data_IF_079888133964
#
_entry.id   IF_079888133964
#
_cell.length_a   1.000
_cell.length_b   1.000
_cell.length_c   1.000
_cell.angle_alpha   90.00
_cell.angle_beta   90.00
_cell.angle_gamma   90.00
#
_symmetry.space_group_name_H-M   'P 1'
#
loop_
_entity.id
_entity.type
_entity.pdbx_description
1 polymer ?
#
# COMPACT_ATOMS: atom_id res chain seq x y z
N UNK A 1 34.90 -27.90 49.35
CA UNK A 1 34.91 -27.39 48.45
C UNK A 1 35.72 -26.87 47.25
N UNK A 2 35.93 -27.45 46.06
CA UNK A 2 37.21 -26.89 45.25
C UNK A 2 37.17 -25.49 44.37
N UNK A 3 38.24 -24.85 45.54
CA UNK A 3 38.36 -23.66 45.22
C UNK A 3 38.90 -22.89 43.56
N UNK A 4 39.16 -24.31 42.93
CA UNK A 4 39.05 -23.31 41.62
C UNK A 4 38.76 -23.22 40.23
N UNK A 5 37.35 -22.78 40.49
CA UNK A 5 36.51 -22.05 39.90
C UNK A 5 35.99 -20.88 40.34
N UNK A 6 36.59 -20.40 41.26
CA UNK A 6 36.32 -19.06 42.05
C UNK A 6 37.10 -18.20 41.31
N UNK A 7 38.24 -17.89 40.77
CA UNK A 7 38.74 -17.31 40.02
C UNK A 7 38.66 -17.03 38.41
N UNK A 8 38.27 -18.31 37.56
CA UNK A 8 37.21 -18.16 36.40
C UNK A 8 36.03 -17.93 36.53
N UNK A 9 35.04 -18.26 37.78
CA UNK A 9 34.04 -17.16 37.71
C UNK A 9 34.01 -15.70 38.02
N UNK A 10 34.78 -15.38 38.56
CA UNK A 10 35.02 -13.96 39.09
C UNK A 10 35.75 -13.67 37.97
N UNK A 11 36.30 -13.69 36.70
CA UNK A 11 36.73 -13.35 35.46
C UNK A 11 36.30 -13.14 34.82
N UNK A 12 35.01 -13.89 34.61
CA UNK A 12 33.72 -13.85 33.71
C UNK A 12 32.80 -13.15 34.16
N UNK A 13 32.39 -12.58 35.39
CA UNK A 13 31.57 -12.18 36.06
C UNK A 13 32.27 -10.30 35.50
N UNK A 14 33.72 -9.97 35.87
CA UNK A 14 34.19 -8.87 35.88
C UNK A 14 34.30 -8.52 34.06
N UNK A 15 34.68 -9.55 33.13
CA UNK A 15 34.74 -9.48 31.66
C UNK A 15 33.22 -8.86 30.95
N UNK A 16 31.96 -9.77 31.88
CA UNK A 16 30.51 -9.51 31.32
C UNK A 16 30.44 -8.21 31.78
N UNK A 17 30.52 -7.56 33.05
CA UNK A 17 30.10 -6.41 33.64
C UNK A 17 30.84 -5.31 32.85
N UNK A 18 32.08 -5.69 32.41
CA UNK A 18 33.05 -4.35 31.84
C UNK A 18 32.25 -4.48 30.21
N UNK A 19 31.75 -5.26 29.54
CA UNK A 19 30.63 -5.52 28.21
C UNK A 19 29.63 -4.62 28.86
N UNK A 20 28.67 -5.41 29.69
CA UNK A 20 27.47 -4.47 29.50
C UNK A 20 27.63 -2.72 29.85
N UNK A 21 28.81 -2.76 30.71
CA UNK A 21 29.56 -1.10 31.01
C UNK A 21 29.25 -0.28 29.98
N UNK A 22 30.76 -0.91 29.23
CA UNK A 22 30.78 0.02 27.88
C UNK A 22 29.81 -0.32 26.97
N UNK A 23 29.17 -1.23 26.65
CA UNK A 23 28.22 -1.63 25.54
C UNK A 23 26.75 -0.85 25.43
N UNK A 24 26.36 -1.15 26.93
CA UNK A 24 25.24 -0.15 27.52
C UNK A 24 24.79 0.85 28.30
N UNK A 25 25.52 0.81 29.57
CA UNK A 25 25.14 1.57 30.38
C UNK A 25 25.88 3.26 30.13
N UNK A 26 27.34 2.88 29.44
CA UNK A 26 28.12 3.71 29.28
C UNK A 26 27.17 4.73 27.84
N UNK A 27 26.88 4.23 27.40
CA UNK A 27 25.90 4.71 25.80
C UNK A 27 25.00 5.24 26.24
N UNK A 28 24.07 4.77 27.51
CA UNK A 28 22.89 5.09 28.03
C UNK A 28 22.80 6.11 28.74
N UNK A 29 24.27 6.49 29.21
CA UNK A 29 24.30 7.97 30.12
C UNK A 29 25.08 9.22 29.19
N UNK A 30 25.87 8.65 27.92
CA UNK A 30 26.23 9.77 27.22
C UNK A 30 25.38 10.32 25.07
N UNK A 31 25.21 9.31 24.92
CA UNK A 31 23.92 9.05 23.63
C UNK A 31 22.69 9.91 24.34
N UNK A 32 22.01 10.95 24.08
CA UNK A 32 21.02 11.84 24.11
C UNK A 32 20.90 12.30 23.01
N UNK A 33 20.93 11.70 21.42
CA UNK A 33 20.55 12.37 20.71
C UNK A 33 18.83 13.53 20.37
N UNK A 34 19.80 15.09 20.20
CA UNK A 34 18.55 16.02 20.21
C UNK A 34 17.45 15.65 19.13
N UNK A 35 16.27 16.18 19.31
CA UNK A 35 15.25 15.45 18.05
C UNK A 35 15.73 16.27 16.82
N UNK A 36 15.50 15.47 16.04
CA UNK A 36 15.99 16.08 14.45
C UNK A 36 14.65 16.83 14.16
N UNK A 37 15.04 17.72 13.06
CA UNK A 37 13.62 18.44 12.14
C UNK A 37 12.26 17.32 11.99
N UNK A 38 12.78 16.44 11.43
CA UNK A 38 11.95 15.35 10.88
C UNK A 38 11.26 14.51 12.30
N UNK A 39 11.83 14.52 13.39
CA UNK A 39 11.20 14.10 15.08
C UNK A 39 9.54 14.46 15.05
N UNK A 40 9.13 13.24 15.39
CA UNK A 40 7.20 13.24 15.33
C UNK A 40 6.98 13.17 16.96
N UNK A 41 6.31 13.93 17.32
CA UNK A 41 5.78 13.70 19.25
C UNK A 41 4.32 13.14 17.90
N UNK A 42 3.71 12.36 19.23
CA UNK A 42 2.82 11.15 18.47
C UNK A 42 1.34 11.97 18.91
N UNK A 43 0.46 12.08 18.24
CA UNK A 43 -0.90 12.14 19.28
C UNK A 43 -1.48 10.91 19.77
N UNK A 44 -2.27 11.25 20.62
CA UNK A 44 -3.03 9.88 21.18
C UNK A 44 -3.61 9.07 20.19
N UNK A 45 -3.92 9.07 19.12
CA UNK A 45 -4.64 8.27 18.16
C UNK A 45 -3.12 7.83 18.09
N UNK A 46 -2.03 8.14 16.77
CA UNK A 46 -0.73 8.01 16.65
C UNK A 46 0.05 6.79 17.84
N UNK A 47 0.10 7.24 18.89
CA UNK A 47 0.98 6.49 19.74
C UNK A 47 -0.30 5.35 20.49
N UNK A 48 -1.77 5.04 20.14
CA UNK A 48 -1.97 3.82 20.20
C UNK A 48 -1.96 3.17 18.89
N UNK A 49 -2.09 3.67 18.01
CA UNK A 49 -1.75 2.61 16.17
C UNK A 49 -0.24 2.25 16.58
N UNK A 50 0.53 3.07 17.43
CA UNK A 50 1.95 2.36 17.34
C UNK A 50 1.88 0.64 18.70
N UNK A 51 1.26 1.41 19.55
CA UNK A 51 1.20 0.22 20.42
C UNK A 51 0.22 -1.02 19.87
N UNK A 52 -0.56 -1.25 18.95
CA UNK A 52 -1.16 -2.03 17.93
C UNK A 52 0.10 -2.02 17.09
N UNK A 53 0.89 -1.73 16.18
CA UNK A 53 1.81 -2.26 15.49
C UNK A 53 2.55 -2.78 16.25
N UNK A 54 2.85 -2.66 16.97
CA UNK A 54 3.78 -3.61 18.15
C UNK A 54 3.19 -4.87 18.34
N UNK A 55 1.76 -5.03 18.81
CA UNK A 55 1.01 -5.65 19.47
C UNK A 55 0.83 -6.99 18.37
N UNK A 56 0.89 -6.24 17.14
CA UNK A 56 0.52 -7.21 16.00
C UNK A 56 1.68 -7.89 15.20
N UNK A 57 3.43 -7.16 16.07
CA UNK A 57 4.34 -7.39 15.46
C UNK A 57 4.72 -7.70 14.41
N UNK A 58 3.98 -6.36 13.66
CA UNK A 58 4.68 -5.60 12.19
C UNK A 58 5.92 -5.17 12.15
N UNK A 59 6.37 -5.55 13.35
CA UNK A 59 8.07 -5.09 13.27
C UNK A 59 9.00 -6.13 13.05
N UNK A 60 8.49 -7.61 12.93
CA UNK A 60 8.91 -8.72 12.64
C UNK A 60 9.14 -8.22 11.47
N UNK A 61 8.43 -7.81 10.78
CA UNK A 61 8.45 -7.61 8.90
C UNK A 61 8.88 -6.77 8.42
N UNK A 62 8.38 -5.45 9.02
CA UNK A 62 8.64 -4.05 8.23
C UNK A 62 10.02 -3.38 9.40
N UNK A 63 11.01 -2.96 8.89
CA UNK A 63 11.57 -2.16 8.93
C UNK A 63 11.21 -0.66 9.26
N UNK A 64 12.00 -0.07 10.17
CA UNK A 64 11.42 1.44 9.85
C UNK A 64 13.62 2.19 10.05
N UNK A 65 13.98 1.48 9.25
CA UNK A 65 15.49 2.52 9.75
C UNK A 65 15.97 2.45 7.86
N UNK A 66 15.83 3.40 7.36
CA UNK A 66 16.09 3.49 5.77
C UNK A 66 17.92 3.62 5.53
N UNK A 67 18.90 2.64 5.08
CA UNK A 67 20.32 2.54 5.43
C UNK A 67 20.63 2.78 4.07
N UNK A 68 21.85 3.21 4.06
CA UNK A 68 22.73 4.32 3.06
C UNK A 68 22.85 2.92 1.51
N UNK A 69 22.56 1.72 1.73
CA UNK A 69 22.33 1.18 0.57
C UNK A 69 20.72 1.05 0.55
N UNK A 70 19.90 1.07 0.83
CA UNK A 70 18.90 1.14 0.56
C UNK A 70 18.19 2.20 -0.92
N UNK A 71 16.96 1.70 -1.92
CA UNK A 71 16.73 2.18 -3.21
C UNK A 71 15.44 1.97 -3.02
N UNK A 72 15.09 3.12 -3.45
CA UNK A 72 13.14 3.40 -2.98
C UNK A 72 12.55 3.25 -1.98
N UNK A 73 13.30 3.60 -0.64
CA UNK A 73 12.38 3.97 0.58
C UNK A 73 12.40 5.31 1.00
N UNK A 74 12.53 6.14 0.40
CA UNK A 74 12.91 7.74 0.62
C UNK A 74 13.97 8.09 1.22
N UNK A 75 14.00 9.07 2.23
CA UNK A 75 15.08 9.78 2.37
C UNK A 75 15.99 9.39 4.02
N UNK A 76 17.12 9.05 4.52
CA UNK A 76 17.94 8.28 4.89
C UNK A 76 17.44 8.89 6.34
N UNK A 77 17.36 7.94 7.55
CA UNK A 77 16.98 8.32 8.95
C UNK A 77 17.76 8.90 9.69
N UNK A 78 17.75 9.47 10.95
CA UNK A 78 18.78 10.00 11.42
C UNK A 78 18.22 9.58 12.83
N UNK A 79 19.41 9.73 14.39
CA UNK A 79 19.40 9.09 15.34
C UNK A 79 18.57 9.99 16.04
N UNK A 80 18.27 11.25 15.93
CA UNK A 80 17.04 12.31 16.51
C UNK A 80 15.56 12.46 16.03
N UNK A 81 15.54 10.85 14.53
CA UNK A 81 14.10 11.02 14.49
C UNK A 81 13.34 10.20 15.28
N UNK A 82 14.35 9.33 16.11
CA UNK A 82 13.39 8.48 17.36
C UNK A 82 13.70 8.55 18.64
N UNK A 83 13.99 10.13 18.80
CA UNK A 83 13.73 10.73 20.13
C UNK A 83 12.74 10.24 21.16
N UNK A 84 11.45 10.42 20.70
CA UNK A 84 10.24 10.35 20.97
C UNK A 84 9.65 8.54 21.11
N UNK A 85 10.41 7.39 20.19
CA UNK A 85 10.66 6.08 20.43
C UNK A 85 10.92 5.42 21.88
N UNK A 86 10.29 4.93 22.16
CA UNK A 86 10.22 3.95 23.71
C UNK A 86 9.51 2.83 23.76
N UNK A 87 9.92 1.95 23.68
CA UNK A 87 11.36 0.92 23.03
C UNK A 87 10.90 1.63 21.43
N UNK A 88 12.02 1.75 20.35
CA UNK A 88 12.19 1.82 18.96
C UNK A 88 11.69 0.99 18.03
N UNK A 89 11.23 1.15 16.76
CA UNK A 89 11.07 -0.18 16.42
C UNK A 89 11.35 -0.10 14.98
N UNK A 90 12.63 -0.08 15.39
CA UNK A 90 13.30 -0.16 13.61
C UNK A 90 13.61 -1.21 12.80
N UNK A 91 13.06 -2.54 13.99
CA UNK A 91 12.96 -3.58 12.86
C UNK A 91 14.35 -4.66 12.67
N UNK A 92 14.29 -5.65 12.68
CA UNK A 92 15.97 -6.29 12.10
C UNK A 92 15.91 -6.99 10.87
N UNK A 93 14.79 -7.44 10.48
CA UNK A 93 14.13 -8.13 9.12
C UNK A 93 13.64 -7.33 8.27
N UNK A 94 13.35 -7.30 7.15
CA UNK A 94 12.67 -6.79 5.68
C UNK A 94 11.90 -7.81 5.30
N UNK A 95 10.91 -8.22 5.43
CA UNK A 95 10.42 -9.66 5.10
C UNK A 95 9.09 -8.94 3.98
N UNK A 96 8.34 -7.65 4.94
CA UNK A 96 8.02 -6.44 3.61
C UNK A 96 8.77 -5.31 3.97
N UNK A 97 8.24 -4.60 3.12
CA UNK A 97 9.02 -3.21 2.59
C UNK A 97 8.94 -2.12 4.00
N UNK A 98 10.33 -1.43 4.02
CA UNK A 98 10.78 -0.40 4.82
C UNK A 98 9.34 0.84 4.83
N UNK A 99 9.00 0.95 6.45
CA UNK A 99 8.28 1.97 6.62
C UNK A 99 8.34 3.02 7.08
N UNK A 100 9.76 3.83 7.42
CA UNK A 100 10.41 4.74 8.09
C UNK A 100 9.62 6.28 7.26
N UNK A 101 9.35 6.00 6.00
CA UNK A 101 9.00 6.81 4.97
C UNK A 101 7.74 6.49 4.66
N UNK A 102 6.37 5.88 5.11
CA UNK A 102 5.19 5.14 4.81
C UNK A 102 4.26 6.39 4.47
N UNK A 103 4.34 7.43 5.45
CA UNK A 103 3.56 8.63 5.53
C UNK A 103 3.05 9.44 4.70
N UNK A 104 1.68 9.30 3.96
CA UNK A 104 1.14 10.16 3.01
C UNK A 104 1.16 9.14 1.66
N UNK A 105 2.21 8.19 1.53
CA UNK A 105 2.13 7.78 0.63
C UNK A 105 0.98 6.60 -0.51
N UNK A 106 0.41 6.25 0.39
CA UNK A 106 -1.41 6.00 0.38
C UNK A 106 -1.89 6.56 1.12
N UNK A 107 -2.90 6.81 0.66
CA UNK A 107 -4.02 7.20 1.45
C UNK A 107 -5.06 6.49 2.80
N UNK A 108 -5.35 6.80 3.43
CA UNK A 108 -6.32 5.97 5.17
C UNK A 108 -7.18 4.95 4.15
N UNK A 109 -7.82 5.15 2.92
CA UNK A 109 -8.62 4.23 2.43
C UNK A 109 -7.59 2.77 2.03
N UNK A 110 -6.55 3.44 1.43
CA UNK A 110 -5.58 2.10 0.59
C UNK A 110 -4.84 1.29 2.10
N UNK A 111 -4.70 2.23 2.86
CA UNK A 111 -3.82 1.36 4.34
C UNK A 111 -4.97 0.15 4.94
N UNK A 112 -6.36 0.98 5.26
CA UNK A 112 -7.28 -0.05 5.48
C UNK A 112 -7.95 -1.10 4.50
N UNK A 113 -7.93 -1.05 3.80
CA UNK A 113 -7.80 -2.30 2.44
C UNK A 113 -7.20 -2.84 2.52
N UNK A 114 -5.77 -2.55 2.31
CA UNK A 114 -4.16 -3.54 2.65
C UNK A 114 -4.42 -4.12 3.78
N UNK A 115 -4.76 -3.65 5.29
CA UNK A 115 -4.78 -4.65 6.26
C UNK A 115 -5.61 -5.47 6.60
N UNK A 116 -7.14 -4.96 5.59
CA UNK A 116 -8.16 -5.94 5.58
C UNK A 116 -7.69 -7.22 4.62
N UNK A 117 -7.13 -6.93 3.61
CA UNK A 117 -6.60 -8.58 2.69
C UNK A 117 -5.32 -7.76 2.15
N UNK A 118 -4.25 -7.75 2.40
CA UNK A 118 -3.09 -7.32 1.73
C UNK A 118 -2.87 -8.06 0.08
N UNK A 119 -3.69 -8.63 0.06
CA UNK A 119 -3.35 -9.49 -1.83
C UNK A 119 -4.23 -8.90 -2.90
N UNK A 120 -5.58 -8.12 -2.47
CA UNK A 120 -6.62 -7.02 -2.81
C UNK A 120 -5.71 -6.18 -3.74
N UNK A 121 -4.42 -5.71 -2.56
CA UNK A 121 -4.03 -4.25 -2.87
C UNK A 121 -2.43 -4.91 -3.79
N UNK A 122 -1.48 -5.79 -2.79
CA UNK A 122 -0.38 -6.31 -3.38
C UNK A 122 -0.16 -7.60 -3.18
N UNK A 123 -0.53 -7.66 -4.77
CA UNK A 123 -0.94 -9.64 -5.13
C UNK A 123 0.11 -10.19 -5.19
N UNK A 124 -0.04 -11.51 -4.39
CA UNK A 124 1.24 -12.29 -4.06
C UNK A 124 1.86 -12.48 -2.70
N UNK A 125 1.48 -11.47 -1.88
CA UNK A 125 1.71 -10.47 -0.42
C UNK A 125 1.69 -11.84 0.69
N UNK A 126 2.60 -12.10 1.19
CA UNK A 126 2.87 -12.60 2.06
C UNK A 126 2.20 -12.10 3.56
N UNK A 127 1.64 -10.86 3.70
CA UNK A 127 1.56 -10.30 4.76
C UNK A 127 0.33 -11.04 5.44
N UNK A 128 0.10 -10.95 6.66
CA UNK A 128 -1.55 -11.51 7.85
C UNK A 128 -2.90 -10.36 6.71
N UNK A 129 -3.57 -10.93 6.81
CA UNK A 129 -4.80 -10.11 7.13
C UNK A 129 -4.84 -9.57 8.42
N UNK A 130 -5.86 -7.92 8.81
CA UNK A 130 -5.94 -8.05 10.15
C UNK A 130 -7.36 -7.44 10.37
N UNK A 131 -8.05 -8.42 9.72
CA UNK A 131 -9.46 -8.33 9.62
C UNK A 131 -10.14 -8.58 10.97
N UNK A 132 -9.33 -8.98 12.24
CA UNK A 132 -9.70 -9.27 13.45
C UNK A 132 -9.70 -7.48 13.87
N UNK A 133 -8.74 -6.72 13.85
CA UNK A 133 -9.08 -5.15 14.54
C UNK A 133 -10.62 -4.79 14.22
N UNK A 134 -10.51 -4.18 15.45
CA UNK A 134 -11.83 -3.36 15.76
C UNK A 134 -11.61 -1.80 14.99
N UNK A 135 -12.69 -1.19 14.24
CA UNK A 135 -12.43 -0.29 13.42
C UNK A 135 -11.72 1.32 14.80
N UNK A 136 -11.98 1.78 15.28
CA UNK A 136 -10.83 2.58 15.94
C UNK A 136 -9.71 1.67 16.30
N UNK A 137 -8.90 0.34 16.13
CA UNK A 137 -8.07 -0.03 16.52
C UNK A 137 -7.28 0.01 14.57
N UNK A 138 -7.87 0.16 13.85
CA UNK A 138 -7.89 0.04 12.37
C UNK A 138 -7.35 1.70 11.77
N UNK A 139 -7.99 2.35 12.46
CA UNK A 139 -8.29 3.53 12.10
C UNK A 139 -6.46 4.26 13.17
N UNK A 140 -6.36 3.64 14.30
CA UNK A 140 -5.30 3.89 14.64
C UNK A 140 -4.26 3.45 14.55
N UNK A 141 -4.23 2.29 13.99
CA UNK A 141 -3.16 1.74 12.99
C UNK A 141 -2.62 2.95 11.94
N UNK A 142 -3.78 2.50 11.45
CA UNK A 142 -3.16 3.84 9.85
C UNK A 142 -2.69 5.12 10.09
N UNK A 143 -3.53 5.67 11.24
CA UNK A 143 -2.51 7.10 12.15
C UNK A 143 -1.03 7.33 12.21
N UNK A 144 -0.95 5.53 12.97
CA UNK A 144 0.92 5.66 13.26
C UNK A 144 1.57 5.61 11.88
N UNK A 145 1.06 4.85 10.99
CA UNK A 145 1.92 4.47 9.58
C UNK A 145 1.47 5.69 9.03
N UNK A 146 0.77 6.84 8.92
CA UNK A 146 0.24 7.78 8.62
C UNK A 146 1.40 9.12 9.07
N UNK A 147 1.94 8.83 10.05
CA UNK A 147 2.61 9.87 10.81
C UNK A 147 4.62 9.11 10.24
N UNK A 148 4.75 8.02 9.74
CA UNK A 148 6.11 7.65 9.63
C UNK A 148 6.87 8.68 8.65
N UNK A 149 8.00 9.32 8.87
CA UNK A 149 8.35 10.18 7.90
C UNK A 149 7.43 11.29 6.86
N UNK A 150 6.40 11.22 7.53
CA UNK A 150 5.11 12.43 7.63
C UNK A 150 6.12 14.07 7.09
N UNK A 151 6.70 14.56 8.29
CA UNK A 151 7.61 15.59 8.12
C UNK A 151 8.91 15.59 7.15
N UNK A 152 9.28 14.41 6.99
CA UNK A 152 10.66 13.87 5.91
C UNK A 152 10.70 13.88 4.43
N UNK A 153 9.00 13.65 4.16
CA UNK A 153 8.98 13.45 2.49
C UNK A 153 8.33 14.99 2.85
N UNK A 154 7.82 15.32 1.29
CA UNK A 154 7.81 16.92 0.89
C UNK A 154 6.52 16.21 0.38
N UNK A 155 5.58 17.00 0.05
CA UNK A 155 4.08 17.18 -0.55
C UNK A 155 4.03 16.04 -1.50
N UNK A 156 4.95 15.99 -2.85
CA UNK A 156 4.99 15.72 -3.70
C UNK A 156 5.73 14.02 -3.93
N UNK A 157 6.72 13.67 -2.75
CA UNK A 157 7.00 12.65 -2.30
C UNK A 157 6.23 11.23 -1.41
N UNK A 158 5.13 11.80 -0.85
CA UNK A 158 4.05 11.17 -0.21
C UNK A 158 2.96 10.78 -1.31
N UNK A 159 3.23 10.16 -2.74
CA UNK A 159 2.88 9.47 -3.65
C UNK A 159 4.10 8.85 -4.20
N UNK A 160 4.73 7.90 -4.39
CA UNK A 160 5.98 6.91 -5.08
C UNK A 160 5.69 7.02 -6.43
N UNK A 161 6.70 7.91 -6.99
CA UNK A 161 6.77 8.55 -8.33
C UNK A 161 8.01 9.09 -8.37
N UNK A 162 8.73 8.56 -9.75
CA UNK A 162 9.88 8.68 -10.42
C UNK A 162 10.06 10.53 -10.40
N UNK A 163 10.83 10.53 -10.56
CA UNK A 163 11.31 12.15 -10.65
C UNK A 163 11.07 12.18 -12.40
N UNK A 164 11.38 11.77 -13.34
CA UNK A 164 10.99 11.35 -14.80
C UNK A 164 9.53 11.98 -15.01
N UNK A 165 8.59 11.37 -14.07
CA UNK A 165 6.91 11.81 -14.39
C UNK A 165 6.77 13.15 -13.97
N UNK A 166 7.45 13.74 -12.96
CA UNK A 166 7.34 14.72 -12.66
C UNK A 166 7.64 15.79 -13.81
N UNK A 167 8.42 15.73 -14.21
CA UNK A 167 9.02 16.56 -15.30
C UNK A 167 8.26 16.27 -16.65
N UNK A 168 7.80 15.13 -17.25
CA UNK A 168 6.29 15.14 -17.88
C UNK A 168 5.47 16.40 -17.42
N UNK A 169 4.73 16.08 -16.17
CA UNK A 169 3.54 17.30 -15.66
C UNK A 169 4.41 18.58 -15.96
N UNK A 170 5.65 18.80 -15.63
CA UNK A 170 5.97 20.70 -16.30
C UNK A 170 5.50 21.17 -18.00
N UNK A 171 5.87 19.52 -18.63
CA UNK A 171 6.31 20.11 -20.09
C UNK A 171 4.92 20.02 -20.49
N UNK A 172 3.42 19.20 -19.76
CA UNK A 172 2.65 18.57 -20.44
C UNK A 172 1.53 20.76 -20.96
N UNK A 173 1.46 20.02 -22.41
CA UNK A 173 0.27 21.23 -23.01
C UNK A 173 -1.00 20.78 -23.09
N UNK A 174 -1.72 19.60 -22.66
CA UNK A 174 -2.76 19.22 -22.44
C UNK A 174 -3.22 19.70 -21.03
N UNK A 175 -4.47 20.33 -20.83
CA UNK A 175 -5.41 20.72 -20.15
C UNK A 175 -6.54 19.55 -19.25
N UNK A 176 -6.26 19.04 -18.83
CA UNK A 176 -6.95 17.65 -17.91
C UNK A 176 -8.13 18.40 -17.25
N UNK A 177 -8.54 19.44 -17.14
CA UNK A 177 -9.58 19.95 -16.94
C UNK A 177 -10.41 20.18 -18.09
N UNK A 178 -10.16 19.97 -19.29
CA UNK A 178 -10.96 20.29 -20.48
C UNK A 178 -12.00 19.32 -20.73
N UNK A 179 -12.76 19.38 -21.44
CA UNK A 179 -13.96 18.67 -21.76
C UNK A 179 -13.92 18.47 -23.25
N UNK A 180 -12.88 19.20 -24.12
CA UNK A 180 -12.10 18.33 -25.14
C UNK A 180 -11.54 17.32 -24.97
N UNK A 181 -10.64 17.41 -23.65
CA UNK A 181 -9.61 16.35 -23.70
C UNK A 181 -10.07 15.43 -22.60
N UNK A 182 -10.71 15.37 -22.10
CA UNK A 182 -11.99 14.44 -21.70
C UNK A 182 -12.85 13.64 -22.33
N UNK A 183 -12.66 14.09 -23.71
CA UNK A 183 -13.61 13.36 -24.79
C UNK A 183 -12.68 13.12 -25.45
N UNK A 184 -11.97 13.61 -26.04
CA UNK A 184 -10.45 12.85 -26.59
C UNK A 184 -10.50 11.77 -25.43
N UNK A 185 -10.58 11.56 -24.67
CA UNK A 185 -9.96 10.64 -22.88
C UNK A 185 -10.52 9.44 -23.41
N UNK A 186 -12.10 9.62 -23.49
CA UNK A 186 -12.99 8.63 -23.41
C UNK A 186 -13.19 7.78 -24.76
N UNK A 187 -12.43 8.19 -26.06
CA UNK A 187 -12.39 7.62 -27.05
C UNK A 187 -11.51 6.51 -26.80
N UNK A 188 -9.98 7.17 -26.73
CA UNK A 188 -8.47 5.77 -26.08
C UNK A 188 -9.37 5.02 -25.36
N UNK A 189 -9.99 5.53 -24.33
CA UNK A 189 -10.55 4.54 -22.88
C UNK A 189 -11.25 3.26 -23.26
N UNK A 190 -12.31 3.41 -24.28
CA UNK A 190 -13.34 3.03 -24.91
C UNK A 190 -12.84 1.55 -25.99
N UNK A 191 -11.37 2.41 -26.80
CA UNK A 191 -10.92 1.36 -27.41
C UNK A 191 -9.78 0.74 -26.94
N UNK A 192 -9.47 1.14 -25.53
CA UNK A 192 -8.24 0.39 -25.27
C UNK A 192 -8.28 -0.17 -23.94
N UNK A 193 -9.02 0.48 -22.93
CA UNK A 193 -9.41 0.02 -21.50
C UNK A 193 -10.61 -0.83 -20.98
N UNK A 194 -11.81 -0.16 -21.73
CA UNK A 194 -13.24 -0.74 -21.44
C UNK A 194 -13.56 -2.23 -21.55
N UNK A 195 -12.68 -3.04 -22.36
CA UNK A 195 -12.49 -4.26 -22.49
C UNK A 195 -12.04 -5.07 -20.68
N UNK A 196 -11.51 -4.30 -20.04
CA UNK A 196 -11.36 -4.96 -18.73
C UNK A 196 -11.79 -3.99 -17.41
N UNK A 197 -11.97 -2.35 -17.95
CA UNK A 197 -12.22 -1.44 -17.07
C UNK A 197 -13.70 -1.02 -17.19
N UNK A 198 -14.76 -1.31 -18.17
CA UNK A 198 -15.97 -1.28 -18.12
C UNK A 198 -16.10 -0.02 -18.74
N UNK A 199 -16.77 0.44 -19.72
CA UNK A 199 -16.79 1.73 -20.20
C UNK A 199 -16.90 3.01 -18.97
N UNK A 200 -17.37 2.78 -18.07
CA UNK A 200 -17.87 3.61 -16.70
C UNK A 200 -16.38 3.51 -15.66
N UNK A 201 -15.19 2.51 -16.37
CA UNK A 201 -13.88 2.22 -15.59
C UNK A 201 -14.68 1.93 -13.83
N UNK A 202 -15.76 1.13 -13.96
CA UNK A 202 -15.99 0.34 -12.38
C UNK A 202 -14.84 -0.94 -12.31
N UNK A 203 -14.45 -1.46 -13.24
CA UNK A 203 -13.37 -2.47 -13.23
C UNK A 203 -14.77 -3.92 -13.52
N UNK A 204 -15.29 -3.58 -14.47
CA UNK A 204 -16.38 -5.06 -14.59
C UNK A 204 -16.67 -4.86 -16.10
N UNK A 205 -15.59 -4.53 -16.67
CA UNK A 205 -15.46 -5.16 -18.08
C UNK A 205 -15.71 -6.18 -18.27
N UNK A 206 -16.20 -7.07 -19.66
CA UNK A 206 -16.07 -8.47 -20.16
C UNK A 206 -14.97 -9.34 -19.51
N UNK A 207 -13.92 -9.14 -19.81
CA UNK A 207 -12.55 -9.70 -19.46
C UNK A 207 -12.27 -9.75 -18.45
N UNK A 208 -13.10 -8.98 -17.42
CA UNK A 208 -12.89 -8.32 -15.89
C UNK A 208 -12.87 -10.01 -14.84
N UNK A 209 -13.99 -10.52 -14.86
CA UNK A 209 -14.79 -12.04 -14.70
C UNK A 209 -13.49 -13.22 -14.67
N UNK A 210 -12.55 -13.20 -15.75
CA UNK A 210 -11.82 -14.62 -16.06
C UNK A 210 -10.38 -14.28 -15.18
N UNK A 211 -10.02 -12.97 -15.03
CA UNK A 211 -9.04 -12.10 -14.39
C UNK A 211 -8.62 -12.71 -12.87
N UNK A 212 -7.46 -13.50 -12.22
CA UNK A 212 -7.27 -13.65 -10.97
C UNK A 212 -7.48 -12.66 -10.43
N UNK A 213 -6.40 -11.23 -10.81
CA UNK A 213 -6.50 -10.05 -10.50
C UNK A 213 -7.72 -9.24 -10.88
N UNK A 214 -8.26 -8.97 -10.58
CA UNK A 214 -9.89 -8.04 -11.09
C UNK A 214 -9.21 -6.46 -11.06
N UNK A 215 -9.60 -5.90 -12.54
CA UNK A 215 -9.73 -4.42 -12.56
C UNK A 215 -9.89 -3.18 -10.96
N UNK A 216 -9.27 -2.42 -11.58
CA UNK A 216 -9.65 -1.15 -10.22
C UNK A 216 -11.38 -0.89 -10.88
N UNK A 217 -12.06 -0.48 -9.64
CA UNK A 217 -13.32 0.45 -9.34
C UNK A 217 -12.49 2.17 -9.64
N UNK A 218 -12.52 2.56 -10.66
CA UNK A 218 -11.95 3.85 -10.55
C UNK A 218 -12.64 5.27 -9.85
N UNK A 219 -14.14 4.35 -9.36
CA UNK A 219 -15.03 5.50 -8.71
C UNK A 219 -14.64 5.52 -7.41
N UNK A 220 -13.79 4.72 -6.77
CA UNK A 220 -13.82 4.57 -5.03
C UNK A 220 -12.68 5.67 -4.85
N UNK A 221 -13.07 6.62 -3.53
CA UNK A 221 -12.99 7.83 -3.31
C UNK A 221 -11.10 7.55 -3.28
N UNK A 222 -10.33 6.59 -2.90
CA UNK A 222 -9.09 6.12 -3.31
C UNK A 222 -8.45 7.02 -4.58
N UNK A 223 -8.93 6.38 -5.77
CA UNK A 223 -8.67 6.78 -7.09
C UNK A 223 -9.17 8.29 -7.28
N UNK A 224 -9.82 8.73 -6.70
CA UNK A 224 -10.39 10.39 -6.86
C UNK A 224 -9.49 11.27 -6.19
N UNK A 225 -8.87 10.94 -5.32
CA UNK A 225 -7.55 11.40 -4.75
C UNK A 225 -6.57 11.41 -5.13
N UNK A 226 -5.93 10.71 -6.42
CA UNK A 226 -4.54 11.05 -7.28
C UNK A 226 -4.55 11.91 -7.87
N UNK A 227 -3.46 12.49 -8.30
CA UNK A 227 -3.00 14.32 -8.84
C UNK A 227 -3.24 13.36 -10.38
N UNK A 228 -3.37 14.64 -11.00
CA UNK A 228 -3.18 14.63 -12.46
C UNK A 228 -1.44 13.47 -13.08
N UNK A 229 -0.84 13.84 -11.88
CA UNK A 229 1.07 12.92 -12.79
C UNK A 229 0.63 11.43 -12.09
N UNK A 230 -0.08 10.60 -10.68
CA UNK A 230 -0.17 9.93 -10.20
C UNK A 230 -0.94 8.82 -11.29
N UNK A 231 -2.02 9.55 -11.92
CA UNK A 231 -3.23 8.69 -12.88
C UNK A 231 -1.89 8.65 -14.06
N UNK A 232 -1.00 9.37 -14.73
CA UNK A 232 -0.12 9.87 -16.03
C UNK A 232 0.52 8.17 -15.83
N UNK A 233 1.53 8.16 -14.52
CA UNK A 233 2.19 7.36 -14.18
C UNK A 233 1.47 5.44 -14.35
N UNK A 234 0.47 6.15 -13.77
CA UNK A 234 0.03 4.43 -13.31
C UNK A 234 -0.46 4.11 -15.20
N UNK A 235 -0.85 5.31 -15.66
CA UNK A 235 -1.65 4.43 -17.31
C UNK A 235 -0.12 4.20 -18.16
N UNK A 236 0.71 5.20 -17.51
CA UNK A 236 2.10 4.99 -18.25
C UNK A 236 2.76 3.91 -17.75
N UNK A 237 2.75 3.31 -16.91
CA UNK A 237 3.78 1.93 -16.49
C UNK A 237 2.59 0.46 -16.08
N UNK A 238 1.54 0.78 -16.33
CA UNK A 238 0.51 -0.41 -15.57
C UNK A 238 0.93 -0.81 -14.67
N UNK A 239 0.52 -2.10 -13.98
CA UNK A 239 0.14 -2.58 -12.69
C UNK A 239 1.24 -3.69 -12.82
N UNK A 240 2.13 -4.16 -12.53
CA UNK A 240 3.37 -5.14 -12.17
C UNK A 240 3.20 -6.37 -11.86
N UNK A 241 2.86 -7.53 -12.90
CA UNK A 241 2.22 -8.82 -12.41
C UNK A 241 0.43 -9.03 -12.75
N UNK A 242 0.09 -7.68 -13.59
CA UNK A 242 -1.29 -7.75 -13.80
C UNK A 242 -1.23 -7.94 -15.49
N UNK A 243 -2.58 -8.13 -15.45
CA UNK A 243 -2.57 -7.92 -17.24
C UNK A 243 -2.91 -6.37 -17.88
N UNK A 244 -2.77 -5.70 -16.95
CA UNK A 244 -2.43 -3.74 -17.61
C UNK A 244 -1.13 -3.70 -17.84
N UNK A 245 -1.32 -3.70 -18.95
CA UNK A 245 -0.02 -3.11 -19.64
C UNK A 245 0.83 -1.74 -19.52
N UNK A 246 2.06 -1.71 -19.57
CA UNK A 246 2.90 -0.25 -19.66
C UNK A 246 2.13 0.51 -21.48
N UNK A 247 1.39 1.16 -20.83
CA UNK A 247 0.56 2.09 -22.02
C UNK A 247 1.52 2.98 -22.81
N UNK A 248 2.67 3.71 -22.23
CA UNK A 248 3.47 3.82 -22.87
C UNK A 248 4.54 3.77 -23.96
N UNK A 249 4.31 2.43 -24.00
CA UNK A 249 4.39 1.41 -25.56
C UNK A 249 4.01 1.86 -26.23
N UNK A 250 2.25 2.14 -26.22
CA UNK A 250 1.84 2.23 -27.57
C UNK A 250 1.04 3.72 -27.56
N UNK A 251 1.03 4.56 -26.11
CA UNK A 251 0.17 5.24 -26.56
C UNK A 251 1.48 6.82 -26.10
N UNK A 252 1.04 8.06 -27.36
CA UNK A 252 1.81 8.86 -27.14
C UNK A 252 1.73 9.86 -25.39
N UNK A 253 2.32 10.67 -24.78
CA UNK A 253 2.18 11.14 -23.35
C UNK A 253 1.40 12.17 -23.94
N UNK A 254 0.41 12.48 -24.81
CA UNK A 254 -0.34 13.55 -24.97
C UNK A 254 -2.13 12.61 -24.65
N UNK A 255 -1.93 11.74 -25.74
CA UNK A 255 -2.88 10.62 -25.31
C UNK A 255 -3.28 10.04 -23.66
N UNK A 256 -2.03 9.51 -23.23
CA UNK A 256 -2.22 9.55 -21.89
C UNK A 256 -2.50 10.53 -21.17
N UNK A 257 -2.51 11.81 -21.37
CA UNK A 257 -3.28 12.80 -20.92
C UNK A 257 -4.40 13.16 -21.07
N UNK A 258 -4.98 12.83 -22.41
CA UNK A 258 -6.06 12.59 -22.42
C UNK A 258 -6.86 11.63 -21.40
N UNK A 259 -6.54 10.68 -21.25
CA UNK A 259 -6.48 9.58 -20.82
C UNK A 259 -7.05 10.05 -18.98
N UNK A 260 -5.99 11.03 -18.56
CA UNK A 260 -5.95 11.36 -17.19
C UNK A 260 -7.44 12.57 -17.33
N UNK A 261 -7.72 12.90 -18.20
CA UNK A 261 -8.43 14.02 -17.96
C UNK A 261 -9.71 13.41 -18.51
N UNK A 262 -10.09 12.20 -19.06
CA UNK A 262 -11.34 11.32 -18.78
C UNK A 262 -11.03 10.48 -17.44
N UNK A 263 -10.56 10.15 -17.12
CA UNK A 263 -10.46 9.51 -15.90
C UNK A 263 -10.86 10.32 -14.40
N UNK A 264 -10.70 12.26 -14.82
CA UNK A 264 -10.72 12.79 -13.64
C UNK A 264 -12.48 13.10 -13.96
N UNK A 265 -13.05 13.29 -14.91
CA UNK A 265 -14.47 12.60 -14.73
C UNK A 265 -15.48 11.95 -14.34
N UNK A 266 -14.39 10.76 -13.86
CA UNK A 266 -15.68 9.60 -13.69
C UNK A 266 -16.27 9.69 -12.06
N UNK A 267 -17.35 8.98 -11.83
CA UNK A 267 -18.39 9.76 -10.62
C UNK A 267 -16.90 9.08 -9.46
N UNK A 268 -17.52 9.80 -8.53
CA UNK A 268 -17.05 9.21 -7.14
C UNK A 268 -18.13 8.40 -6.20
N UNK A 269 -17.84 7.28 -5.66
CA UNK A 269 -18.94 6.27 -4.88
C UNK A 269 -19.72 7.14 -3.90
N UNK A 270 -19.75 8.30 -4.17
CA UNK A 270 -20.60 8.95 -2.86
C UNK A 270 -22.17 9.80 -3.67
N UNK A 271 -21.72 10.05 -5.15
CA UNK A 271 -22.62 9.88 -6.17
C UNK A 271 -22.66 8.94 -7.30
N UNK A 272 -24.29 7.88 -6.55
CA UNK A 272 -24.57 7.16 -7.32
C UNK A 272 -25.57 7.69 -8.40
N UNK A 273 -24.51 8.23 -10.15
CA UNK A 273 -25.70 8.58 -11.10
C UNK A 273 -25.38 7.22 -11.82
N UNK A 274 -26.68 6.70 -11.79
CA UNK A 274 -27.42 6.08 -13.30
C UNK A 274 -28.28 7.16 -13.67
N UNK A 275 -28.10 8.00 -14.29
CA UNK A 275 -28.81 8.40 -15.71
C UNK A 275 -28.78 8.38 -17.18
N UNK A 276 -28.85 7.24 -17.50
CA UNK A 276 -29.48 7.13 -18.63
C UNK A 276 -28.92 5.66 -18.98
N UNK A 277 -29.66 4.57 -19.08
CA UNK A 277 -30.98 3.67 -18.57
C UNK A 277 -32.63 4.83 -18.42
N UNK A 278 -32.08 5.76 -19.57
CA UNK A 278 -33.52 6.57 -19.57
C UNK A 278 -35.25 6.26 -20.14
N UNK A 279 -34.90 4.55 -19.98
CA UNK A 279 -35.68 3.82 -20.72
C UNK A 279 -36.71 2.72 -20.11
N UNK A 280 -36.19 2.72 -19.05
CA UNK A 280 -36.32 1.09 -18.14
C UNK A 280 -37.26 1.75 -16.99
N UNK A 281 -38.53 0.61 -17.25
CA UNK A 281 -39.80 0.67 -16.34
C UNK A 281 -38.85 0.10 -14.55
N UNK A 282 -39.60 0.78 -13.41
CA UNK A 282 -38.90 0.78 -12.42
C UNK A 282 -39.67 -1.15 -12.18
N UNK A 283 -40.93 -1.71 -12.19
CA UNK A 283 -40.82 -2.79 -11.97
C UNK A 283 -40.07 -3.78 -12.39
N UNK A 284 -39.31 -3.87 -13.46
CA UNK A 284 -38.47 -4.84 -14.13
C UNK A 284 -37.45 -4.86 -13.37
N UNK A 285 -36.32 -3.83 -12.51
CA UNK A 285 -35.95 -3.67 -11.82
C UNK A 285 -35.73 -4.32 -10.37
N UNK A 286 -37.01 -5.05 -9.95
CA UNK A 286 -36.93 -5.47 -8.59
C UNK A 286 -37.18 -7.49 -9.18
N UNK A 287 -37.81 -7.64 -10.03
CA UNK A 287 -37.39 -9.20 -10.59
C UNK A 287 -36.38 -9.23 -11.04
N UNK A 288 -35.74 -8.64 -11.58
CA UNK A 288 -33.91 -9.43 -11.74
C UNK A 288 -33.01 -8.99 -10.83
N UNK A 289 -33.40 -8.12 -9.39
CA UNK A 289 -32.51 -8.25 -8.17
C UNK A 289 -32.46 -9.64 -7.73
N UNK A 290 -34.35 -9.90 -7.44
CA UNK A 290 -35.15 -10.83 -6.80
C UNK A 290 -34.83 -12.25 -7.36
N UNK A 291 -34.09 -12.50 -8.77
CA UNK A 291 -33.83 -13.33 -9.66
C UNK A 291 -31.95 -13.83 -9.03
N UNK A 292 -31.37 -13.00 -8.89
CA UNK A 292 -30.40 -13.05 -8.51
C UNK A 292 -29.76 -12.62 -6.76
N UNK A 293 -30.87 -12.97 -5.83
CA UNK A 293 -30.62 -13.13 -4.62
C UNK A 293 -31.04 -14.65 -4.42
N UNK A 294 -32.10 -15.08 -5.04
CA UNK A 294 -32.42 -16.56 -5.21
C UNK A 294 -31.17 -17.53 -6.02
N UNK A 295 -30.81 -17.01 -7.14
CA UNK A 295 -29.60 -17.66 -7.91
C UNK A 295 -28.39 -18.26 -6.77
N UNK A 296 -27.65 -16.68 -6.00
CA UNK A 296 -26.99 -16.41 -5.04
C UNK A 296 -26.83 -17.40 -3.74
N UNK A 297 -28.21 -17.61 -3.84
CA UNK A 297 -28.89 -18.46 -1.97
C UNK A 297 -29.17 -19.83 -2.67
N UNK A 298 -29.35 -20.76 -3.60
CA UNK A 298 -29.47 -21.66 -4.24
C UNK A 298 -28.59 -22.87 -4.36
N UNK A 299 -27.92 -22.12 -4.66
CA UNK A 299 -25.93 -23.21 -4.89
C UNK A 299 -25.56 -23.57 -4.05
N UNK A 300 -25.45 -25.00 -4.03
CA UNK A 300 -24.96 -25.47 -2.64
C UNK A 300 -23.31 -24.88 -2.00
N UNK A 301 -23.13 -24.88 -0.58
CA UNK A 301 -21.73 -24.81 -0.65
C UNK A 301 -21.35 -26.19 -0.40
N UNK A 302 -20.68 -26.04 -1.30
CA UNK A 302 -19.32 -27.19 -1.63
C UNK A 302 -17.61 -26.65 -2.60
N UNK A 303 -16.96 -26.91 -1.96
CA UNK A 303 -16.49 -28.00 -1.18
C UNK A 303 -15.23 -27.98 -0.37
N UNK A 304 -14.56 -27.83 1.03
CA UNK A 304 -13.10 -28.31 1.25
C UNK A 304 -12.39 -29.39 0.16
N UNK A 305 -11.28 -28.31 -0.41
CA UNK A 305 -10.53 -29.43 -1.01
C UNK A 305 -9.72 -29.79 -0.46
N UNK A 306 -9.92 -31.49 0.07
CA UNK A 306 -8.45 -32.36 0.50
C UNK A 306 -7.37 -32.38 0.11
N UNK A 307 -6.43 -31.79 0.74
CA UNK A 307 -4.82 -31.36 0.29
C UNK A 307 -4.41 -33.36 0.32
N UNK A 308 -3.92 -33.70 -0.90
CA UNK A 308 -2.79 -34.61 -1.31
C UNK A 308 -1.77 -34.00 -1.09
N UNK A 309 -0.81 -34.20 -0.74
CA UNK A 309 0.34 -33.88 -0.19
C UNK A 309 1.62 -33.97 -1.57
N UNK A 310 2.31 -33.48 -1.89
CA UNK A 310 3.25 -32.96 -2.98
C UNK A 310 4.08 -34.14 -3.81
N UNK A 311 3.61 -34.31 -4.98
CA UNK A 311 4.74 -34.91 -5.81
C UNK A 311 6.04 -35.60 -5.62
N UNK A 312 6.47 -36.13 -5.85
CA UNK A 312 7.80 -37.00 -5.35
C UNK A 312 9.32 -36.02 -6.19
N UNK A 313 10.26 -35.81 -5.94
CA UNK A 313 11.22 -35.01 -7.01
C UNK A 313 12.29 -36.38 -7.43
N UNK A 314 11.76 -36.50 -8.75
CA UNK A 314 12.31 -37.29 -10.05
C UNK A 314 13.93 -36.08 -10.35
N UNK A 315 15.16 -37.01 -9.78
CA UNK A 315 16.21 -36.68 -10.04
C UNK A 315 16.69 -37.10 -11.34
N UNK A 316 17.87 -36.03 -11.86
CA UNK A 316 18.56 -36.16 -12.70
C UNK A 316 19.75 -35.48 -12.78
N UNK A 317 20.81 -36.01 -12.37
CA UNK A 317 22.22 -35.95 -12.66
C UNK A 317 23.08 -36.03 -13.86
N UNK A 318 23.26 -35.42 -14.73
CA UNK A 318 24.58 -35.54 -15.51
C UNK A 318 25.21 -34.31 -15.45
#
# INVERSE_FOLDING_TARGET
>A
MNKNYILPGFVILVSFSLIIFTTVLLPHFIFHPEPSEYAVEYTELEAKGRDIYRREGCVYCHSQFVRLQDRGFGPLVQAGDYVYDTPNLLGTIRTGPDLSNEGGKHPDAWHKAHFINPRTITPGSIMPPFVHLKEDDMEALIAYVQSLGKKRLKKYDRIYRPDEYVAKLEKRTVDVNSSAAANAGRGIFQQNCATCHGTHGLGNGPNSIALAKKPANFSRPFYKDYDDVTWFWRVSEGVPGTRMPQWRKKLTDEQMWYLVAFLKTLPRVNEVYPHSYETLEPDKWLEQLKASEAELNSEPKAMLIETKGPPPMAGGGH
#
